data_IF_300495006305
#
_entry.id   IF_300495006305
#
_cell.length_a   1.000
_cell.length_b   1.000
_cell.length_c   1.000
_cell.angle_alpha   90.00
_cell.angle_beta   90.00
_cell.angle_gamma   90.00
#
_symmetry.space_group_name_H-M   'P 1'
#
loop_
_entity.id
_entity.type
_entity.pdbx_description
1 polymer ?
#
# COMPACT_ATOMS: atom_id res chain seq x y z
N UNK A 1 -15.88 16.37 -6.14
CA UNK A 1 -14.56 16.87 -7.36
C UNK A 1 -13.68 15.51 -6.64
N UNK A 2 -13.02 14.68 -7.23
CA UNK A 2 -11.63 14.02 -7.06
C UNK A 2 -10.88 14.42 -7.32
N UNK A 3 -10.16 15.03 -6.03
CA UNK A 3 -8.83 15.76 -6.50
C UNK A 3 -7.91 15.02 -7.15
N UNK A 4 -7.68 15.52 -8.59
CA UNK A 4 -6.79 14.95 -9.33
C UNK A 4 -5.43 15.00 -8.47
N UNK A 5 -5.06 14.12 -8.04
CA UNK A 5 -3.18 14.32 -7.85
C UNK A 5 -2.96 14.50 -9.13
N UNK A 6 -2.32 15.54 -9.34
CA UNK A 6 -1.43 15.73 -10.81
C UNK A 6 -0.28 14.92 -11.02
N UNK A 7 0.65 14.35 -9.84
CA UNK A 7 1.38 13.65 -9.94
C UNK A 7 1.13 11.82 -10.22
N UNK A 8 1.83 11.28 -10.80
CA UNK A 8 1.45 9.48 -11.29
C UNK A 8 1.65 8.70 -10.28
N UNK A 9 0.69 8.03 -10.40
CA UNK A 9 0.83 6.60 -9.29
C UNK A 9 1.20 5.45 -9.69
N UNK A 10 1.98 5.57 -8.96
CA UNK A 10 2.85 4.29 -9.55
C UNK A 10 2.23 2.94 -7.96
N UNK A 11 1.90 1.99 -8.08
CA UNK A 11 1.42 1.51 -6.77
C UNK A 11 1.96 -0.20 -7.18
N UNK A 12 2.50 -0.58 -6.33
CA UNK A 12 3.27 -1.90 -5.90
C UNK A 12 2.68 -3.12 -4.80
N UNK A 13 2.26 -4.22 -5.38
CA UNK A 13 1.31 -4.81 -4.21
C UNK A 13 2.83 -5.84 -3.98
N UNK A 14 3.37 -5.55 -2.52
CA UNK A 14 4.33 -6.36 -1.89
C UNK A 14 3.99 -7.70 -1.71
N UNK A 15 5.05 -8.72 -1.45
CA UNK A 15 4.86 -9.98 -1.21
C UNK A 15 5.77 -10.72 -0.87
N UNK A 16 6.15 -12.07 -0.46
CA UNK A 16 7.28 -12.35 0.24
C UNK A 16 8.09 -12.77 -0.73
N UNK A 17 7.85 -12.37 -2.21
CA UNK A 17 8.88 -13.24 -3.18
C UNK A 17 9.61 -11.54 -3.78
N UNK A 18 9.44 -10.67 -3.41
CA UNK A 18 9.46 -8.85 -3.40
C UNK A 18 10.65 -8.49 -2.84
N UNK A 19 12.27 -8.52 -4.26
CA UNK A 19 13.29 -8.41 -3.62
C UNK A 19 13.35 -6.74 -3.79
N UNK A 20 14.60 -6.11 -3.24
CA UNK A 20 15.32 -4.86 -3.40
C UNK A 20 15.48 -4.70 -4.94
N UNK A 21 15.73 -5.84 -5.81
CA UNK A 21 16.09 -5.33 -7.36
C UNK A 21 14.83 -5.67 -7.91
N UNK A 22 13.57 -6.14 -7.51
CA UNK A 22 12.91 -5.81 -8.47
C UNK A 22 11.96 -4.49 -8.34
N UNK A 23 12.30 -3.66 -7.33
CA UNK A 23 11.97 -2.40 -6.54
C UNK A 23 12.95 -1.24 -7.41
N UNK A 24 13.93 -1.73 -7.30
CA UNK A 24 15.09 -0.15 -8.04
C UNK A 24 15.38 -0.71 -9.58
N UNK A 25 15.36 -1.98 -9.62
CA UNK A 25 15.40 -2.29 -11.75
C UNK A 25 16.91 -3.29 -11.28
N UNK A 26 16.99 -3.68 -12.59
CA UNK A 26 17.75 -5.01 -13.06
C UNK A 26 17.81 -5.12 -14.77
N UNK A 27 19.18 -5.58 -14.79
CA UNK A 27 19.74 -5.79 -16.31
C UNK A 27 19.37 -6.85 -16.92
N UNK A 28 19.05 -6.73 -17.55
CA UNK A 28 17.52 -7.57 -18.94
C UNK A 28 18.49 -8.10 -19.90
N UNK A 29 18.55 -9.10 -20.44
CA UNK A 29 19.15 -9.16 -21.31
C UNK A 29 18.45 -9.04 -23.05
N UNK A 30 18.69 -8.33 -23.99
CA UNK A 30 18.27 -7.95 -24.79
C UNK A 30 18.84 -8.14 -26.28
N UNK A 31 18.20 -9.24 -26.92
CA UNK A 31 19.45 -10.01 -27.82
C UNK A 31 20.66 -10.06 -27.53
N UNK A 32 22.00 -9.74 -28.03
CA UNK A 32 23.06 -9.80 -27.47
C UNK A 32 23.43 -9.08 -26.45
N UNK A 33 22.65 -8.02 -26.09
CA UNK A 33 22.93 -6.42 -25.59
C UNK A 33 22.14 -6.73 -23.87
N UNK A 34 23.36 -6.34 -22.84
CA UNK A 34 22.62 -6.45 -21.45
C UNK A 34 22.14 -5.02 -21.06
N UNK A 35 20.58 -4.59 -21.36
CA UNK A 35 20.06 -3.39 -21.22
C UNK A 35 19.44 -3.26 -19.26
N UNK A 36 19.93 -1.83 -19.19
CA UNK A 36 19.02 -1.41 -17.10
C UNK A 36 17.88 -1.73 -17.78
N UNK A 37 16.91 -1.74 -16.81
CA UNK A 37 15.62 -1.43 -16.55
C UNK A 37 15.44 -0.96 -15.34
N UNK A 38 14.72 0.14 -15.42
CA UNK A 38 14.48 0.78 -14.14
C UNK A 38 13.08 -0.22 -13.08
N UNK A 39 12.95 -0.28 -12.09
CA UNK A 39 12.04 -0.98 -11.09
C UNK A 39 10.85 0.05 -10.82
N UNK A 40 9.95 -0.01 -10.56
CA UNK A 40 8.98 0.89 -10.19
C UNK A 40 9.33 1.85 -9.12
N UNK A 41 10.13 1.63 -8.33
CA UNK A 41 10.74 2.60 -7.33
C UNK A 41 11.27 4.07 -7.77
N UNK A 42 11.97 3.30 -8.33
CA UNK A 42 13.36 4.22 -9.48
C UNK A 42 12.59 5.08 -10.30
N UNK A 43 11.73 4.27 -11.30
CA UNK A 43 10.78 5.06 -11.86
C UNK A 43 10.33 6.33 -11.14
N UNK A 44 9.51 6.07 -10.59
CA UNK A 44 8.65 7.16 -9.22
C UNK A 44 9.56 8.09 -8.82
N UNK A 45 10.58 7.41 -8.43
CA UNK A 45 11.65 8.92 -7.72
C UNK A 45 12.36 9.56 -9.25
N UNK A 46 12.65 9.28 -10.05
CA UNK A 46 13.19 9.87 -11.08
C UNK A 46 12.07 10.41 -11.39
N UNK A 47 10.67 10.67 -11.65
CA UNK A 47 9.32 10.96 -12.31
C UNK A 47 8.48 12.22 -11.28
N UNK A 48 9.08 12.29 -10.00
CA UNK A 48 8.72 12.66 -8.76
C UNK A 48 6.89 12.23 -8.53
N UNK A 49 6.54 10.99 -9.04
CA UNK A 49 5.60 10.45 -8.69
C UNK A 49 4.95 9.89 -7.62
N UNK A 50 4.01 9.75 -7.08
CA UNK A 50 3.32 8.69 -6.13
C UNK A 50 4.35 7.42 -5.99
N UNK A 51 4.41 7.41 -5.17
CA UNK A 51 5.24 5.26 -4.51
C UNK A 51 4.57 5.18 -3.93
N UNK A 52 3.25 4.03 -4.20
CA UNK A 52 2.61 3.46 -2.97
C UNK A 52 3.13 2.07 -3.01
N UNK A 53 3.17 1.53 -2.17
CA UNK A 53 3.55 0.36 -1.51
C UNK A 53 2.58 -0.43 -0.80
N UNK A 54 1.89 -1.16 -1.35
CA UNK A 54 0.69 -1.82 -0.82
C UNK A 54 1.28 -3.23 -0.14
N UNK A 55 1.03 -3.45 1.47
CA UNK A 55 1.18 -4.29 2.48
C UNK A 55 2.33 -4.51 2.77
N UNK A 56 3.22 -3.36 2.38
CA UNK A 56 4.63 -3.64 2.76
C UNK A 56 5.25 -4.17 3.56
N UNK A 57 4.49 -4.82 4.90
CA UNK A 57 5.03 -5.93 5.90
C UNK A 57 5.31 -7.24 5.57
N UNK A 58 4.48 -7.61 4.24
CA UNK A 58 4.82 -8.77 3.35
C UNK A 58 5.64 -8.88 2.21
N UNK A 59 6.47 -7.69 1.99
CA UNK A 59 7.62 -7.54 1.60
C UNK A 59 9.16 -8.11 2.21
N UNK A 60 10.23 -8.84 1.59
CA UNK A 60 11.45 -9.01 2.39
C UNK A 60 12.08 -7.96 3.03
N UNK A 61 13.02 -8.08 4.34
CA UNK A 61 13.13 -6.76 5.22
C UNK A 61 14.19 -6.28 4.35
N UNK A 62 14.88 -6.94 3.12
CA UNK A 62 15.84 -5.86 2.56
C UNK A 62 15.17 -5.24 2.23
N UNK A 63 14.36 -5.63 1.30
CA UNK A 63 13.07 -4.37 0.46
C UNK A 63 12.57 -2.83 1.32
N UNK A 64 12.40 -3.54 2.55
CA UNK A 64 12.08 -2.21 3.80
C UNK A 64 12.67 -1.63 3.97
N UNK A 65 14.85 -1.72 3.99
CA UNK A 65 15.35 -1.09 4.54
C UNK A 65 15.75 0.08 3.33
N UNK A 66 15.38 -0.95 2.45
CA UNK A 66 15.68 0.38 1.20
C UNK A 66 15.63 1.71 1.17
N UNK A 67 13.67 1.77 1.48
CA UNK A 67 13.37 2.72 1.76
C UNK A 67 13.65 3.71 2.56
N UNK A 68 14.56 3.84 3.43
CA UNK A 68 14.77 4.51 4.67
C UNK A 68 15.86 5.41 4.60
N UNK A 69 16.78 5.23 3.02
CA UNK A 69 17.24 6.63 2.35
C UNK A 69 16.39 7.36 1.44
N UNK A 70 14.92 7.04 1.00
CA UNK A 70 14.30 8.15 0.36
C UNK A 70 13.57 8.50 1.39
N UNK A 71 13.41 7.77 2.64
CA UNK A 71 12.57 9.00 3.91
C UNK A 71 13.51 9.63 4.95
N UNK A 72 14.83 9.59 4.70
CA UNK A 72 15.41 10.92 5.53
C UNK A 72 15.81 12.02 4.85
N UNK A 73 16.27 13.03 5.20
CA UNK A 73 16.75 14.05 4.95
C UNK A 73 17.44 14.15 3.72
N UNK A 74 18.04 12.76 2.93
CA UNK A 74 19.29 13.06 1.98
C UNK A 74 17.74 12.70 0.73
N UNK A 75 17.34 12.19 0.78
CA UNK A 75 16.16 12.14 0.00
C UNK A 75 16.39 10.77 -1.25
N UNK A 76 17.54 10.17 -1.08
CA UNK A 76 18.37 9.05 -2.30
C UNK A 76 17.74 7.85 -2.47
N UNK A 77 18.27 7.11 -3.62
CA UNK A 77 17.95 5.88 -3.71
C UNK A 77 19.59 4.91 -4.25
N UNK A 78 19.61 4.37 -3.59
CA UNK A 78 21.26 3.71 -4.02
C UNK A 78 20.75 3.01 -5.12
N UNK A 79 21.30 2.97 -6.17
CA UNK A 79 21.45 1.70 -7.50
C UNK A 79 22.59 1.13 -7.74
N UNK A 80 22.59 0.18 -6.39
CA UNK A 80 23.79 -0.72 -6.40
C UNK A 80 24.10 -1.00 -7.95
N UNK A 81 23.31 -2.23 -8.59
CA UNK A 81 23.85 -2.70 -9.71
C UNK A 81 24.48 -1.66 -10.91
N UNK A 82 23.72 -0.28 -10.81
CA UNK A 82 24.92 0.54 -11.96
C UNK A 82 24.81 1.34 -11.44
N UNK A 83 25.65 1.20 -9.98
CA UNK A 83 26.63 2.11 -9.62
C UNK A 83 26.58 3.59 -8.92
N UNK A 84 25.01 3.52 -9.12
CA UNK A 84 24.61 5.24 -9.00
C UNK A 84 23.90 5.49 -7.70
N UNK A 85 23.51 6.94 -7.53
CA UNK A 85 22.86 7.31 -6.26
C UNK A 85 22.01 7.81 -6.88
N UNK A 86 20.48 8.33 -7.13
CA UNK A 86 19.31 8.80 -7.94
C UNK A 86 18.74 9.86 -6.70
N UNK A 87 19.22 11.14 -6.82
CA UNK A 87 18.38 12.16 -5.74
C UNK A 87 17.03 12.01 -6.48
N UNK A 88 16.15 11.94 -5.18
CA UNK A 88 14.66 11.74 -5.43
C UNK A 88 14.15 13.38 -5.83
N UNK A 89 13.28 13.48 -7.27
CA UNK A 89 12.45 14.27 -7.56
C UNK A 89 11.66 14.86 -6.38
N UNK A 90 11.71 16.31 -6.72
CA UNK A 90 11.10 17.09 -5.51
C UNK A 90 9.67 16.77 -4.93
N UNK A 91 8.76 16.87 -6.25
CA UNK A 91 7.67 15.53 -5.92
C UNK A 91 7.70 14.58 -5.97
N UNK A 92 8.73 13.51 -5.45
CA UNK A 92 8.63 12.25 -5.16
C UNK A 92 7.66 12.02 -4.03
N UNK A 93 6.91 11.43 -3.86
CA UNK A 93 6.17 10.82 -2.40
C UNK A 93 6.15 9.56 -2.63
N UNK A 94 6.38 8.96 -0.95
CA UNK A 94 6.20 7.14 -0.79
C UNK A 94 5.16 7.27 0.01
N UNK A 95 4.41 6.51 -0.53
CA UNK A 95 3.16 6.05 -0.09
C UNK A 95 3.23 4.46 1.00
N UNK A 96 2.85 4.11 1.91
CA UNK A 96 2.70 2.82 2.44
C UNK A 96 1.80 2.32 3.23
N UNK A 97 1.31 0.99 2.79
CA UNK A 97 0.44 0.57 3.83
C UNK A 97 0.40 -0.92 4.49
N UNK A 98 -0.41 -1.13 5.17
CA UNK A 98 0.03 -2.53 6.17
C UNK A 98 -1.83 -2.34 6.55
N UNK A 99 -1.83 -3.59 7.14
CA UNK A 99 -3.26 -4.24 7.85
C UNK A 99 -3.04 -4.40 9.69
N UNK A 100 -2.92 -3.63 10.19
CA UNK A 100 -2.11 -4.14 11.65
C UNK A 100 -2.62 -5.16 12.26
N UNK A 101 -2.20 -6.38 13.01
CA UNK A 101 -2.66 -7.07 13.72
C UNK A 101 -3.28 -8.38 12.80
N UNK A 102 -3.54 -8.30 11.28
CA UNK A 102 -3.97 -8.93 10.15
C UNK A 102 -2.76 -10.55 10.04
N UNK A 103 -1.88 -10.59 10.60
CA UNK A 103 -0.74 -11.26 10.59
C UNK A 103 0.10 -11.70 11.95
N UNK A 104 0.78 -12.67 12.29
CA UNK A 104 1.56 -13.21 13.63
C UNK A 104 2.14 -11.54 13.53
N UNK A 105 1.97 -11.35 14.92
CA UNK A 105 2.63 -10.09 15.91
C UNK A 105 4.48 -10.12 15.38
N UNK A 106 4.91 -11.11 14.36
CA UNK A 106 5.97 -11.35 14.09
C UNK A 106 6.21 -10.50 12.60
N UNK A 107 5.01 -9.77 11.75
CA UNK A 107 4.97 -9.28 11.00
C UNK A 107 4.75 -7.83 10.62
N UNK A 108 5.04 -7.42 11.93
CA UNK A 108 4.91 -5.82 12.30
C UNK A 108 5.77 -5.30 11.76
N UNK A 109 5.46 -4.28 11.34
CA UNK A 109 6.26 -2.69 11.31
C UNK A 109 7.78 -2.62 12.08
N UNK A 110 8.68 -2.56 11.79
CA UNK A 110 9.78 -1.99 12.85
C UNK A 110 9.74 -0.65 13.54
N UNK A 111 9.51 -0.35 14.25
CA UNK A 111 9.99 1.47 14.91
C UNK A 111 10.27 2.01 14.44
N UNK A 112 11.73 1.85 13.70
CA UNK A 112 12.14 2.61 13.07
C UNK A 112 12.04 2.84 11.93
N UNK A 113 11.29 1.54 10.95
CA UNK A 113 10.36 1.98 9.51
C UNK A 113 9.46 3.07 10.28
N UNK A 114 8.10 2.70 11.22
CA UNK A 114 6.83 3.76 11.37
C UNK A 114 7.62 5.34 11.69
N UNK A 115 8.84 5.49 12.44
CA UNK A 115 9.28 6.60 12.74
C UNK A 115 9.93 7.25 12.08
N UNK A 116 9.58 6.87 10.33
CA UNK A 116 9.66 7.75 9.26
C UNK A 116 8.74 8.06 8.56
N UNK A 117 7.71 7.86 8.68
CA UNK A 117 6.22 8.26 8.13
C UNK A 117 4.98 8.78 8.88
N UNK A 118 4.48 9.23 8.45
CA UNK A 118 3.12 10.29 8.89
C UNK A 118 1.76 8.74 8.50
N UNK A 119 1.34 8.73 10.55
CA UNK A 119 0.39 7.35 10.14
C UNK A 119 -0.84 8.22 9.97
N UNK A 120 -1.87 7.71 8.83
CA UNK A 120 -3.16 7.79 9.22
C UNK A 120 -3.71 6.44 9.38
N UNK A 121 -4.30 6.66 10.67
CA UNK A 121 -5.43 4.97 10.74
C UNK A 121 -6.58 5.23 9.92
N UNK A 122 -7.26 4.25 9.43
CA UNK A 122 -8.38 3.32 8.82
C UNK A 122 -8.63 2.61 9.55
N UNK A 123 -10.75 2.98 9.60
CA UNK A 123 -11.54 2.26 10.74
C UNK A 123 -12.43 2.11 9.75
N UNK A 124 -13.25 0.88 9.55
CA UNK A 124 -14.62 0.89 8.72
C UNK A 124 -15.72 2.26 9.64
N UNK A 125 -16.39 2.72 8.18
CA UNK A 125 -16.95 3.74 8.44
C UNK A 125 -18.55 3.59 9.39
N UNK A 126 -19.17 4.53 9.71
CA UNK A 126 -20.01 4.55 10.27
C UNK A 126 -21.20 3.79 9.62
N UNK A 127 -21.94 3.45 10.22
CA UNK A 127 -23.01 2.62 9.54
C UNK A 127 -24.05 3.18 8.34
N UNK A 128 -24.41 4.81 8.45
CA UNK A 128 -25.10 5.64 7.31
C UNK A 128 -24.03 5.72 6.35
N UNK A 129 -22.96 6.07 6.75
CA UNK A 129 -21.62 6.54 5.56
C UNK A 129 -21.13 5.16 4.62
N UNK A 130 -21.32 3.61 5.45
CA UNK A 130 -21.33 2.43 5.00
C UNK A 130 -22.42 2.02 4.03
N UNK A 131 -23.80 1.99 4.19
CA UNK A 131 -24.73 2.38 3.67
C UNK A 131 -24.49 3.17 2.33
N UNK A 132 -24.19 4.31 2.85
CA UNK A 132 -24.34 4.89 1.74
C UNK A 132 -23.10 4.80 0.45
N UNK A 133 -21.82 3.51 0.70
CA UNK A 133 -20.92 2.92 0.13
C UNK A 133 -21.85 1.95 -0.37
N UNK A 134 -21.93 1.45 0.34
CA UNK A 134 -22.61 -0.23 -0.49
C UNK A 134 -23.47 -0.02 -1.25
N UNK A 135 -24.64 0.71 -0.72
CA UNK A 135 -25.26 1.55 -2.36
C UNK A 135 -25.13 1.76 -3.96
N UNK A 136 -24.14 3.02 -3.62
CA UNK A 136 -23.35 3.23 -4.56
C UNK A 136 -22.35 2.24 -5.74
N UNK A 137 -21.91 1.51 -4.68
CA UNK A 137 -20.89 0.82 -5.76
C UNK A 137 -21.19 -0.81 -6.25
N UNK A 138 -22.50 -1.37 -4.76
CA UNK A 138 -23.10 -2.74 -5.62
C UNK A 138 -24.59 -2.56 -6.33
N UNK A 139 -25.24 -1.43 -6.03
CA UNK A 139 -26.06 -0.74 -6.88
C UNK A 139 -27.70 -1.10 -6.33
N UNK A 140 -27.93 -1.56 -5.09
CA UNK A 140 -28.83 -2.21 -4.13
C UNK A 140 -29.26 -1.07 -3.85
N UNK A 141 -31.02 -0.98 -3.13
CA UNK A 141 -31.54 0.12 -2.94
C UNK A 141 -30.85 0.47 -1.42
N UNK A 142 -31.32 1.10 -1.02
CA UNK A 142 -31.23 1.56 -0.09
C UNK A 142 -31.36 1.31 0.76
N UNK A 143 -32.27 0.68 1.18
CA UNK A 143 -32.61 -0.61 2.69
C UNK A 143 -31.80 -1.73 3.08
N UNK A 144 -31.58 -2.08 1.87
CA UNK A 144 -30.84 -3.60 1.78
C UNK A 144 -29.25 -2.49 1.89
N UNK A 145 -29.04 -1.42 1.46
CA UNK A 145 -27.07 -1.74 1.84
C UNK A 145 -27.76 -1.03 3.69
N UNK A 146 -28.33 -0.58 4.06
CA UNK A 146 -28.50 0.00 5.96
C UNK A 146 -28.49 -1.68 5.94
N UNK A 147 -28.94 -2.48 5.69
CA UNK A 147 -29.39 -3.61 6.37
C UNK A 147 -27.80 -4.39 6.54
N UNK A 148 -27.17 -4.36 5.61
CA UNK A 148 -26.06 -5.10 5.22
C UNK A 148 -24.69 -4.30 5.86
N UNK A 149 -24.51 -2.55 5.99
CA UNK A 149 -23.81 -2.01 6.82
C UNK A 149 -24.28 -2.44 8.77
N UNK A 150 -25.44 -2.11 9.13
CA UNK A 150 -25.77 -3.04 10.36
C UNK A 150 -25.54 -4.18 10.15
N UNK A 151 -25.72 -5.05 9.64
CA UNK A 151 -24.79 -6.19 9.60
C UNK A 151 -23.36 -6.18 9.80
N UNK A 152 -22.75 -5.82 9.10
CA UNK A 152 -21.46 -5.59 9.16
C UNK A 152 -20.96 -4.87 10.51
N UNK A 153 -21.44 -3.71 11.26
CA UNK A 153 -21.24 -3.71 12.54
C UNK A 153 -21.51 -4.86 13.75
N UNK A 154 -22.75 -4.73 13.75
CA UNK A 154 -23.26 -6.37 14.45
C UNK A 154 -21.78 -7.18 14.59
N UNK A 155 -21.48 -7.95 13.11
CA UNK A 155 -20.18 -9.41 13.15
C UNK A 155 -19.01 -8.66 13.50
N UNK A 156 -18.74 -7.24 13.28
CA UNK A 156 -17.36 -6.92 13.85
C UNK A 156 -17.35 -6.48 15.38
N UNK A 157 -18.61 -6.50 16.19
CA UNK A 157 -18.50 -6.47 17.49
C UNK A 157 -18.30 -7.78 18.08
N UNK A 158 -18.49 -9.38 17.34
CA UNK A 158 -18.35 -10.23 17.88
C UNK A 158 -17.51 -10.73 17.61
N UNK A 159 -16.44 -9.93 17.31
CA UNK A 159 -14.44 -10.53 16.97
C UNK A 159 -14.20 -10.99 18.58
N UNK A 160 -14.60 -10.59 19.30
CA UNK A 160 -14.39 -11.63 20.71
C UNK A 160 -14.88 -12.77 21.18
N UNK A 161 -16.04 -13.09 20.12
CA UNK A 161 -16.65 -14.27 20.57
C UNK A 161 -15.94 -15.58 19.40
N UNK A 162 -14.57 -15.01 18.63
CA UNK A 162 -14.55 -16.16 18.08
C UNK A 162 -14.20 -16.23 16.47
N UNK A 163 -14.57 -14.87 16.21
CA UNK A 163 -14.41 -14.33 15.01
C UNK A 163 -13.09 -13.72 14.83
N UNK A 164 -11.93 -14.17 14.70
CA UNK A 164 -10.49 -13.66 14.21
C UNK A 164 -10.87 -12.25 13.18
N UNK A 165 -11.63 -12.18 12.17
CA UNK A 165 -11.99 -11.51 11.35
C UNK A 165 -13.69 -10.77 10.96
N UNK A 166 -13.48 -9.13 11.24
CA UNK A 166 -14.50 -8.94 11.32
C UNK A 166 -15.32 -8.68 9.28
N UNK A 167 -16.41 -8.47 9.52
CA UNK A 167 -17.00 -8.45 7.99
C UNK A 167 -16.26 -6.98 7.48
N UNK A 168 -15.94 -7.04 6.10
CA UNK A 168 -14.47 -6.11 5.58
C UNK A 168 -15.78 -4.82 4.44
N UNK A 169 -15.97 -3.93 4.61
CA UNK A 169 -17.06 -3.65 3.13
C UNK A 169 -17.02 -3.48 2.51
N UNK A 170 -16.07 -4.73 1.76
CA UNK A 170 -15.78 -5.27 0.30
C UNK A 170 -16.58 -6.08 -0.08
N UNK A 171 -16.72 -6.87 1.34
CA UNK A 171 -17.64 -8.09 1.65
C UNK A 171 -19.05 -7.90 1.51
N UNK A 172 -19.33 -6.79 2.30
CA UNK A 172 -20.57 -5.85 2.03
C UNK A 172 -21.23 -5.90 0.83
N UNK A 173 -19.84 -5.07 -0.04
CA UNK A 173 -20.41 -4.63 -1.89
C UNK A 173 -20.56 -5.82 -2.14
N UNK A 174 -20.06 -6.98 -2.12
CA UNK A 174 -20.17 -8.46 -2.96
C UNK A 174 -21.73 -8.81 -2.53
N UNK A 175 -21.74 -8.62 -0.93
CA UNK A 175 -23.10 -9.73 -0.72
C UNK A 175 -24.59 -8.36 -1.67
N UNK A 176 -24.48 -7.23 -2.06
CA UNK A 176 -25.25 -6.28 -2.30
C UNK A 176 -25.16 -6.98 -3.89
#
# INVERSE_FOLDING_TARGET
ARSRVVNPLQTVACHEDLSATDLVGRFLLQGDETVWQDGPLTRAVREGAICYLDEIVEARKDSTVLIHSLTDHRRILPMEKQGQILAAHENFLLVISYNPGYQNVLKDLKPSTRQRFIAIDFDYPEVDKEAEIIAHESGVGVDVASALALLGKKVRQLRQHGFDEGVSTRLLIYAG
#
